data_IF_829874704452
#
_entry.id   IF_829874704452
#
_cell.length_a   1.000
_cell.length_b   1.000
_cell.length_c   1.000
_cell.angle_alpha   90.00
_cell.angle_beta   90.00
_cell.angle_gamma   90.00
#
_symmetry.space_group_name_H-M   'P 1'
#
loop_
_entity.id
_entity.type
_entity.pdbx_description
1 polymer ?
#
# COMPACT_ATOMS: atom_id res chain seq x y z
N UNK A 1 16.38 5.15 5.27
CA UNK A 1 16.24 3.93 6.13
C UNK A 1 14.27 3.80 6.14
N UNK A 2 13.37 3.11 5.44
CA UNK A 2 11.96 2.76 5.70
C UNK A 2 11.61 2.94 7.10
N UNK A 3 10.21 3.36 7.71
CA UNK A 3 10.10 3.69 9.09
C UNK A 3 10.00 2.01 9.44
N UNK A 4 10.83 1.28 9.99
CA UNK A 4 10.60 -0.25 10.34
C UNK A 4 9.12 -0.25 11.92
N UNK A 5 9.74 0.51 12.82
CA UNK A 5 8.67 0.38 13.99
C UNK A 5 7.25 0.97 13.78
N UNK A 6 6.08 0.35 14.33
CA UNK A 6 4.78 0.93 14.22
C UNK A 6 5.10 2.28 14.82
N UNK A 7 3.91 3.30 14.19
CA UNK A 7 3.70 4.73 14.38
C UNK A 7 2.51 4.58 15.09
N UNK A 8 2.31 4.78 16.62
CA UNK A 8 1.21 4.55 17.30
C UNK A 8 1.13 5.41 18.48
N UNK A 9 -0.30 5.86 19.36
CA UNK A 9 -0.44 6.42 20.16
C UNK A 9 0.50 5.94 21.71
N UNK A 10 0.57 6.65 22.06
CA UNK A 10 2.11 6.77 23.71
C UNK A 10 0.73 5.31 23.91
N UNK A 11 1.88 4.11 24.92
CA UNK A 11 1.07 3.25 25.45
C UNK A 11 0.42 2.07 24.61
N UNK A 12 0.19 2.27 23.65
CA UNK A 12 0.21 1.12 22.83
C UNK A 12 1.29 0.33 22.60
N UNK A 13 2.22 0.80 22.73
CA UNK A 13 3.47 -0.60 22.61
C UNK A 13 4.31 -0.04 23.32
N UNK A 14 4.76 -1.05 24.55
CA UNK A 14 5.79 -0.92 25.59
C UNK A 14 7.26 -0.78 24.98
N UNK A 15 8.42 -0.29 25.63
CA UNK A 15 9.62 -0.52 25.12
C UNK A 15 9.87 -1.45 24.99
N UNK A 16 9.91 -2.69 25.56
CA UNK A 16 10.19 -4.08 25.41
C UNK A 16 9.67 -4.65 24.05
N UNK A 17 8.25 -4.43 23.79
CA UNK A 17 8.04 -4.76 22.22
C UNK A 17 8.53 -4.13 21.26
N UNK A 18 8.87 -2.92 21.51
CA UNK A 18 9.39 -1.95 20.36
C UNK A 18 11.40 -2.60 20.11
N UNK A 19 11.87 -2.71 21.16
CA UNK A 19 12.97 -3.25 20.80
C UNK A 19 13.16 -4.74 20.71
N UNK A 20 12.01 -5.70 20.81
CA UNK A 20 11.89 -6.80 20.28
C UNK A 20 11.71 -7.10 19.15
N UNK A 21 10.66 -6.20 18.71
CA UNK A 21 10.58 -6.50 16.96
C UNK A 21 11.73 -5.53 16.49
N UNK A 22 12.22 -4.62 16.87
CA UNK A 22 13.34 -4.27 15.94
C UNK A 22 14.49 -5.46 15.78
N UNK A 23 15.00 -6.19 16.96
CA UNK A 23 15.74 -6.81 16.82
C UNK A 23 15.64 -8.36 15.95
N UNK A 24 14.28 -8.66 16.15
CA UNK A 24 13.87 -9.46 15.05
C UNK A 24 14.20 -9.20 13.96
N UNK A 25 13.16 -8.46 13.33
CA UNK A 25 13.20 -7.84 11.80
C UNK A 25 14.85 -7.75 11.72
N UNK A 26 15.83 -7.67 12.24
CA UNK A 26 16.58 -7.28 12.20
C UNK A 26 17.41 -8.46 12.21
N UNK A 27 17.26 -9.42 12.68
CA UNK A 27 17.65 -10.76 12.62
C UNK A 27 17.79 -11.77 11.60
N UNK A 28 16.15 -11.54 11.42
CA UNK A 28 15.53 -12.40 10.13
C UNK A 28 15.44 -11.44 8.58
N UNK A 29 15.46 -10.34 8.36
CA UNK A 29 16.03 -9.32 6.91
C UNK A 29 16.23 -9.90 5.93
N UNK A 30 17.22 -10.67 6.07
CA UNK A 30 18.02 -11.32 5.08
C UNK A 30 18.39 -12.92 5.23
N UNK A 31 17.45 -13.19 5.92
CA UNK A 31 17.57 -14.57 5.36
C UNK A 31 17.31 -15.65 4.24
N UNK A 32 17.44 -16.75 3.64
CA UNK A 32 17.57 -17.18 2.60
C UNK A 32 16.34 -16.75 1.80
N UNK A 33 15.18 -17.06 2.38
CA UNK A 33 13.69 -17.04 1.64
C UNK A 33 13.88 -15.48 1.04
N UNK A 34 13.84 -14.27 2.04
CA UNK A 34 13.91 -13.22 1.51
C UNK A 34 14.55 -13.19 0.53
N UNK A 35 15.97 -13.19 0.40
CA UNK A 35 16.89 -13.35 -0.44
C UNK A 35 16.53 -13.69 -1.77
N UNK A 36 16.28 -15.23 -1.68
CA UNK A 36 15.85 -16.33 -3.34
C UNK A 36 14.32 -14.76 -3.73
N UNK A 37 13.29 -14.56 -2.46
CA UNK A 37 12.41 -13.70 -3.14
C UNK A 37 12.55 -12.63 -3.88
N UNK A 38 13.70 -11.93 -3.59
CA UNK A 38 14.69 -10.28 -4.46
C UNK A 38 14.98 -11.16 -5.11
N UNK A 39 15.73 -12.04 -5.54
CA UNK A 39 16.35 -12.58 -6.90
C UNK A 39 15.02 -12.92 -7.68
N UNK A 40 13.82 -13.18 -7.40
CA UNK A 40 12.54 -13.16 -8.29
C UNK A 40 12.21 -12.09 -8.83
N UNK A 41 12.56 -10.95 -8.57
CA UNK A 41 11.41 -9.67 -8.51
C UNK A 41 11.77 -8.79 -10.04
N UNK A 42 12.55 -9.30 -10.95
CA UNK A 42 12.27 -8.92 -11.83
C UNK A 42 11.65 -10.39 -12.86
N UNK A 43 11.80 -11.41 -12.46
CA UNK A 43 11.05 -12.71 -13.01
C UNK A 43 9.70 -12.16 -12.84
N UNK A 44 9.05 -11.91 -11.64
CA UNK A 44 7.94 -11.37 -10.98
C UNK A 44 7.07 -10.60 -11.78
N UNK A 45 7.86 -9.41 -12.13
CA UNK A 45 7.76 -7.98 -12.65
C UNK A 45 7.26 -8.55 -14.04
N UNK A 46 8.09 -9.17 -14.82
CA UNK A 46 7.93 -10.06 -16.81
C UNK A 46 6.68 -10.22 -16.73
N UNK A 47 6.47 -11.22 -15.69
CA UNK A 47 5.23 -12.02 -15.58
C UNK A 47 3.54 -11.09 -14.81
N UNK A 48 3.69 -10.19 -14.61
CA UNK A 48 2.83 -9.39 -13.75
C UNK A 48 2.48 -7.99 -14.45
N UNK A 49 3.53 -7.87 -15.11
CA UNK A 49 3.13 -6.30 -15.73
C UNK A 49 2.03 -6.14 -16.56
N UNK A 50 1.24 -6.75 -17.21
CA UNK A 50 0.15 -7.25 -17.98
C UNK A 50 -0.96 -7.09 -17.39
N UNK A 51 -0.87 -7.66 -16.56
CA UNK A 51 -2.15 -8.12 -15.34
C UNK A 51 -3.12 -7.09 -14.99
N UNK A 52 -4.23 -7.07 -15.07
CA UNK A 52 -4.94 -6.21 -15.13
C UNK A 52 -6.27 -6.52 -14.15
N UNK A 53 -7.14 -5.68 -13.17
CA UNK A 53 -8.17 -6.59 -12.65
C UNK A 53 -9.45 -5.84 -13.85
N UNK A 54 -10.39 -7.31 -13.16
CA UNK A 54 -11.37 -7.60 -13.91
C UNK A 54 -12.00 -6.21 -14.17
N UNK A 55 -12.60 -5.98 -15.04
CA UNK A 55 -13.25 -4.24 -15.25
C UNK A 55 -14.73 -4.35 -14.43
N UNK A 56 -15.37 -5.76 -14.16
CA UNK A 56 -16.42 -5.98 -13.32
C UNK A 56 -16.13 -5.83 -11.70
N UNK A 57 -15.18 -5.85 -10.93
CA UNK A 57 -14.52 -5.96 -9.81
C UNK A 57 -14.53 -4.02 -9.48
N UNK A 58 -14.91 -4.04 -8.52
CA UNK A 58 -14.99 -3.04 -7.80
C UNK A 58 -13.22 -2.55 -6.89
N UNK A 59 -13.00 -1.61 -7.32
CA UNK A 59 -11.90 -1.67 -6.89
C UNK A 59 -11.23 -0.23 -6.12
N UNK A 60 -11.01 -0.47 -4.98
CA UNK A 60 -10.62 1.02 -4.16
C UNK A 60 -9.81 0.57 -3.64
N UNK A 61 -8.02 2.08 -4.43
CA UNK A 61 -6.53 1.75 -3.67
C UNK A 61 -6.57 3.04 -2.81
N UNK A 62 -5.46 2.87 -2.16
CA UNK A 62 -4.76 3.65 -1.00
C UNK A 62 -4.02 4.15 -1.59
N UNK A 63 -3.30 5.44 -1.51
CA UNK A 63 -1.32 5.70 -1.80
C UNK A 63 -1.05 7.18 -0.83
N UNK A 64 0.08 6.84 -0.63
CA UNK A 64 0.87 8.09 0.03
C UNK A 64 0.28 9.36 -1.30
N UNK A 65 -0.17 10.43 -0.50
CA UNK A 65 0.25 11.69 -1.65
C UNK A 65 2.27 11.71 -1.57
N UNK A 66 2.59 11.40 -2.59
CA UNK A 66 4.16 11.42 -3.17
C UNK A 66 4.30 12.38 -4.30
N UNK A 67 5.56 13.64 -3.64
CA UNK A 67 5.75 14.45 -4.60
C UNK A 67 7.03 14.16 -5.79
N UNK A 68 7.46 12.98 -5.40
CA UNK A 68 8.28 12.81 -6.18
C UNK A 68 7.84 11.87 -7.78
N UNK A 69 8.33 13.06 -8.51
CA UNK A 69 7.97 12.86 -10.08
C UNK A 69 9.18 11.75 -10.83
N UNK A 70 9.09 10.95 -11.82
CA UNK A 70 10.13 10.64 -12.55
C UNK A 70 10.91 11.11 -13.35
N UNK A 71 11.30 10.45 -14.05
CA UNK A 71 12.53 11.62 -15.41
C UNK A 71 10.96 11.75 -16.29
N UNK A 72 10.23 10.60 -16.42
CA UNK A 72 9.20 10.29 -17.44
C UNK A 72 8.20 11.49 -16.87
N UNK A 73 7.93 12.25 -15.88
CA UNK A 73 6.97 13.25 -15.09
C UNK A 73 5.77 12.09 -14.35
N UNK A 74 6.10 10.72 -14.53
CA UNK A 74 5.10 10.13 -13.85
C UNK A 74 5.31 9.85 -12.09
N UNK A 75 4.19 10.18 -11.62
CA UNK A 75 3.61 10.06 -9.98
C UNK A 75 3.46 8.34 -9.76
N UNK A 76 4.04 7.76 -8.70
CA UNK A 76 2.73 6.64 -8.34
C UNK A 76 1.64 6.68 -8.53
N UNK A 77 0.58 8.19 -8.09
CA UNK A 77 -0.34 8.40 -8.70
C UNK A 77 -0.82 8.21 -9.82
N UNK A 78 0.13 8.59 -10.85
CA UNK A 78 -1.03 8.66 -12.45
C UNK A 78 -0.50 7.01 -12.45
N UNK A 79 0.88 6.49 -12.45
CA UNK A 79 0.76 4.62 -12.84
C UNK A 79 -0.61 4.41 -11.89
N UNK A 80 -0.78 4.83 -11.03
CA UNK A 80 -2.14 3.90 -10.05
C UNK A 80 -3.71 4.48 -10.96
N UNK A 81 -4.08 5.41 -11.17
CA UNK A 81 -4.53 5.85 -12.22
C UNK A 81 -4.79 4.93 -13.08
N UNK A 82 -3.59 4.73 -13.70
CA UNK A 82 -3.63 4.08 -15.12
C UNK A 82 -3.83 2.53 -15.11
N UNK A 83 -3.76 1.86 -14.06
CA UNK A 83 -4.04 0.45 -13.76
C UNK A 83 -5.65 0.24 -13.29
N UNK A 84 -6.55 1.79 -12.96
CA UNK A 84 -7.85 2.05 -12.60
C UNK A 84 -8.62 1.81 -13.84
N UNK A 85 -7.90 2.50 -15.16
CA UNK A 85 -8.96 3.25 -15.97
C UNK A 85 -9.65 2.67 -16.55
N UNK A 86 -9.57 1.15 -17.26
CA UNK A 86 -10.53 0.41 -17.88
C UNK A 86 -11.44 -0.35 -16.60
N UNK A 87 -11.58 -0.12 -15.05
CA UNK A 87 -12.51 -0.45 -14.27
C UNK A 87 -13.56 0.61 -14.18
N UNK A 88 -14.83 -0.25 -14.02
CA UNK A 88 -16.20 0.46 -13.78
C UNK A 88 -16.42 1.05 -12.68
N UNK A 89 -16.03 0.56 -11.55
CA UNK A 89 -16.21 1.29 -9.90
C UNK A 89 -14.63 1.26 -9.34
N UNK A 90 -14.43 2.71 -9.67
CA UNK A 90 -12.86 2.44 -8.77
C UNK A 90 -12.60 3.61 -8.12
N UNK A 91 -11.74 3.53 -7.11
CA UNK A 91 -11.84 5.12 -6.69
C UNK A 91 -10.04 5.20 -6.08
N UNK A 92 -9.21 5.99 -6.60
CA UNK A 92 -7.78 6.12 -6.04
C UNK A 92 -7.80 7.20 -4.98
N UNK A 93 -7.57 7.27 -3.41
CA UNK A 93 -8.02 7.78 -2.81
C UNK A 93 -6.10 7.94 -1.79
N UNK A 94 -5.46 9.44 -2.37
CA UNK A 94 -4.45 9.82 -1.52
C UNK A 94 -4.21 10.26 -0.15
N UNK A 95 -3.47 9.84 0.33
CA UNK A 95 -3.34 10.01 1.86
C UNK A 95 -2.16 10.64 2.27
N UNK A 96 -1.99 11.59 3.45
CA UNK A 96 -1.32 12.24 3.76
C UNK A 96 -0.41 10.96 4.91
N UNK A 97 0.75 10.33 4.81
CA UNK A 97 1.37 9.47 5.82
C UNK A 97 2.87 8.92 5.14
N UNK A 98 3.27 8.10 6.11
CA UNK A 98 4.67 7.29 5.52
C UNK A 98 3.76 5.99 4.61
N UNK A 99 4.56 5.10 4.26
CA UNK A 99 4.60 3.83 3.52
C UNK A 99 3.29 3.24 4.08
N UNK A 100 3.28 3.02 5.58
CA UNK A 100 2.19 2.75 6.14
C UNK A 100 1.27 3.29 6.28
N UNK A 101 0.48 3.72 5.64
CA UNK A 101 -0.50 4.56 6.41
C UNK A 101 -1.83 4.33 6.93
N UNK A 102 -2.20 2.71 6.78
CA UNK A 102 -3.04 2.01 8.18
C UNK A 102 -2.25 2.33 9.60
N UNK A 103 -1.05 2.70 9.76
CA UNK A 103 -0.89 3.11 10.90
C UNK A 103 -1.25 4.19 11.50
N UNK A 104 -1.49 5.37 10.58
CA UNK A 104 -1.93 6.33 11.31
C UNK A 104 -3.67 7.37 10.66
N UNK A 105 -3.58 6.49 9.50
CA UNK A 105 -5.40 6.97 8.75
C UNK A 105 -6.05 6.36 8.91
N UNK A 106 -5.97 4.93 9.20
CA UNK A 106 -6.95 3.78 9.63
C UNK A 106 -8.57 4.51 9.63
N UNK A 107 -8.57 5.35 10.39
CA UNK A 107 -9.99 5.76 11.08
C UNK A 107 -10.45 6.36 9.61
N UNK A 108 -9.46 6.85 8.46
CA UNK A 108 -10.18 8.17 7.26
C UNK A 108 -10.39 6.72 6.51
N UNK A 109 -9.55 5.71 6.36
CA UNK A 109 -9.93 4.31 5.33
C UNK A 109 -10.86 3.94 5.60
N UNK A 110 -11.42 3.52 7.26
CA UNK A 110 -12.41 3.06 7.47
C UNK A 110 -13.48 3.67 6.76
N UNK A 111 -13.79 4.98 7.07
CA UNK A 111 -14.96 5.85 6.68
C UNK A 111 -15.00 5.79 4.71
N UNK A 112 -13.22 6.11 4.64
CA UNK A 112 -13.46 5.69 2.65
C UNK A 112 -13.68 4.27 2.24
N UNK A 113 -13.65 3.01 2.65
CA UNK A 113 -14.42 1.81 3.16
C UNK A 113 -15.64 1.97 2.77
N UNK A 114 -16.30 2.48 3.87
CA UNK A 114 -17.95 2.49 3.81
C UNK A 114 -18.54 3.21 2.92
N UNK A 115 -18.32 4.30 2.53
CA UNK A 115 -18.63 5.23 1.25
C UNK A 115 -18.57 4.22 0.10
N UNK A 116 -17.04 3.81 -0.17
CA UNK A 116 -17.32 3.31 -1.15
C UNK A 116 -18.38 1.76 -1.78
N UNK A 117 -18.29 1.14 -0.39
CA UNK A 117 -19.18 0.30 0.03
C UNK A 117 -21.08 0.67 -0.12
N UNK A 118 -21.26 1.76 0.46
CA UNK A 118 -22.34 2.32 -0.01
C UNK A 118 -22.86 2.44 -1.43
N UNK A 119 -21.87 3.79 -2.14
CA UNK A 119 -22.07 4.14 -3.30
C UNK A 119 -22.19 2.55 -4.52
N UNK A 120 -21.22 1.92 -3.92
CA UNK A 120 -21.54 0.57 -5.05
C UNK A 120 -23.07 -0.30 -4.91
N UNK A 121 -23.45 -0.63 -3.69
CA UNK A 121 -24.52 -0.90 -3.50
C UNK A 121 -25.77 -0.41 -4.12
N UNK A 122 -25.56 1.04 -3.96
CA UNK A 122 -26.54 1.89 -4.60
C UNK A 122 -26.73 2.19 -6.21
N UNK A 123 -25.81 1.57 -6.60
CA UNK A 123 -25.29 1.03 -8.24
C UNK A 123 -25.93 -0.01 -8.91
N UNK A 124 -26.09 -1.00 -8.20
CA UNK A 124 -26.58 -2.50 -8.13
C UNK A 124 -28.32 -2.08 -8.57
#
# INVERSE_FOLDING_TARGET
MRQLLPIAEKGIYDNKNLVMTKSISAWKAYNRNVIEEAQQLGNNIEKTKNMVFPSTLPVLMFTTKEDKINEEWKTNITFYQDQLKNQKISKLIPLEGHHYLHWTQFKEMSKQVDDFIESYSNTL
#
